data_IF_515022840913
#
_entry.id   IF_515022840913
#
_cell.length_a   1.000
_cell.length_b   1.000
_cell.length_c   1.000
_cell.angle_alpha   90.00
_cell.angle_beta   90.00
_cell.angle_gamma   90.00
#
_symmetry.space_group_name_H-M   'P 1'
#
loop_
_entity.id
_entity.type
_entity.pdbx_description
1 polymer ?
#
# COMPACT_ATOMS: atom_id res chain seq x y z
N UNK A 1 51.23 -61.26 -11.91
CA UNK A 1 50.31 -60.17 -12.39
C UNK A 1 49.08 -60.23 -12.36
N UNK A 2 48.55 -60.54 -11.29
CA UNK A 2 47.17 -60.73 -10.79
C UNK A 2 46.92 -59.40 -9.18
N UNK A 3 47.95 -59.31 -8.74
CA UNK A 3 47.77 -58.12 -7.83
C UNK A 3 47.92 -56.87 -8.05
N UNK A 4 48.54 -55.99 -8.98
CA UNK A 4 48.31 -55.02 -10.21
C UNK A 4 47.21 -54.79 -10.20
N UNK A 5 46.34 -55.78 -10.81
CA UNK A 5 45.13 -55.13 -11.65
C UNK A 5 44.30 -54.98 -10.33
N UNK A 6 44.33 -55.70 -9.49
CA UNK A 6 43.41 -55.55 -7.62
C UNK A 6 43.75 -54.37 -7.10
N UNK A 7 44.40 -53.67 -7.02
CA UNK A 7 44.58 -52.92 -6.57
C UNK A 7 44.25 -51.50 -7.05
N UNK A 8 44.50 -51.27 -8.75
CA UNK A 8 43.99 -49.95 -9.24
C UNK A 8 42.22 -50.38 -9.05
N UNK A 9 41.87 -51.20 -9.32
CA UNK A 9 40.65 -51.48 -9.19
C UNK A 9 39.81 -50.61 -7.53
N UNK A 10 40.50 -51.10 -6.61
CA UNK A 10 40.02 -50.65 -5.65
C UNK A 10 40.27 -49.22 -5.21
N UNK A 11 41.46 -48.57 -5.48
CA UNK A 11 41.61 -46.84 -5.75
C UNK A 11 40.52 -46.54 -6.59
N UNK A 12 39.98 -47.09 -7.77
CA UNK A 12 39.39 -46.53 -8.24
C UNK A 12 37.77 -46.86 -7.90
N UNK A 13 37.29 -47.59 -6.92
CA UNK A 13 36.08 -47.44 -6.47
C UNK A 13 36.57 -46.59 -5.04
N UNK A 14 37.59 -46.49 -4.60
CA UNK A 14 37.76 -45.53 -3.06
C UNK A 14 37.52 -44.26 -4.25
N UNK A 15 37.93 -43.64 -4.79
CA UNK A 15 38.28 -42.24 -5.36
C UNK A 15 36.37 -42.02 -5.96
N UNK A 16 35.38 -42.77 -6.37
CA UNK A 16 34.15 -42.80 -6.65
C UNK A 16 33.29 -42.39 -5.80
N UNK A 17 33.76 -43.77 -4.69
CA UNK A 17 32.82 -43.13 -3.32
C UNK A 17 33.29 -41.90 -2.87
N UNK A 18 34.55 -41.33 -2.97
CA UNK A 18 35.31 -39.93 -2.33
C UNK A 18 34.35 -38.96 -2.50
N UNK A 19 34.32 -39.13 -4.07
CA UNK A 19 33.27 -37.78 -5.14
C UNK A 19 32.13 -38.07 -4.97
N UNK A 20 30.81 -39.08 -4.39
CA UNK A 20 30.17 -38.75 -4.03
C UNK A 20 29.79 -38.15 -2.88
N UNK A 21 30.78 -38.19 -1.95
CA UNK A 21 30.50 -37.54 -0.31
C UNK A 21 30.35 -36.36 0.09
N UNK A 22 30.56 -35.73 -1.17
CA UNK A 22 30.78 -33.78 -1.35
C UNK A 22 28.82 -33.16 -1.58
N UNK A 23 28.10 -34.29 -2.06
CA UNK A 23 26.72 -33.28 -1.77
C UNK A 23 26.77 -33.21 -0.28
N UNK A 24 26.89 -31.43 0.02
CA UNK A 24 26.73 -30.79 1.03
C UNK A 24 24.92 -30.74 1.20
N UNK A 25 24.69 -31.51 2.14
CA UNK A 25 23.52 -30.72 2.87
C UNK A 25 23.21 -30.14 2.85
N UNK A 26 22.07 -29.07 1.02
CA UNK A 26 22.09 -28.15 1.66
C UNK A 26 21.11 -27.66 3.08
N UNK A 27 21.64 -26.72 3.69
CA UNK A 27 20.74 -26.80 4.90
C UNK A 27 18.86 -26.15 4.39
N UNK A 28 18.33 -26.63 5.14
CA UNK A 28 16.50 -26.80 5.07
C UNK A 28 16.46 -25.01 5.15
N UNK A 29 15.59 -24.28 4.28
CA UNK A 29 15.63 -22.62 5.02
C UNK A 29 14.18 -22.77 4.93
N UNK A 30 13.64 -22.22 5.95
CA UNK A 30 11.94 -21.89 6.07
C UNK A 30 11.98 -20.33 6.30
N UNK A 31 11.79 -19.70 5.09
CA UNK A 31 11.61 -18.68 5.81
C UNK A 31 10.10 -18.19 5.60
N UNK A 32 9.58 -16.94 6.77
CA UNK A 32 8.64 -16.32 6.85
C UNK A 32 8.39 -15.04 7.32
N UNK A 33 7.23 -15.07 6.04
CA UNK A 33 6.83 -13.61 5.55
C UNK A 33 5.85 -13.09 5.46
N UNK A 34 5.54 -11.97 6.61
CA UNK A 34 4.68 -10.84 7.03
C UNK A 34 4.05 -10.22 6.04
N UNK A 35 2.07 -10.46 6.03
CA UNK A 35 1.92 -9.65 4.86
C UNK A 35 0.19 -8.85 5.78
N UNK A 36 -0.36 -8.04 5.07
CA UNK A 36 -1.56 -7.29 5.83
C UNK A 36 -2.66 -7.48 4.82
N UNK A 37 -2.61 -8.76 3.83
CA UNK A 37 -3.82 -9.06 3.25
C UNK A 37 -4.50 -10.12 3.81
N UNK A 38 -5.81 -10.58 3.96
CA UNK A 38 -6.69 -11.84 4.27
C UNK A 38 -5.97 -13.01 3.98
N UNK A 39 -5.22 -14.38 4.82
CA UNK A 39 -4.94 -15.25 4.42
C UNK A 39 -5.49 -16.18 3.23
N UNK A 40 -7.37 -16.20 2.81
CA UNK A 40 -7.74 -16.49 1.77
C UNK A 40 -8.31 -15.68 0.70
N UNK A 41 -7.21 -14.40 0.79
CA UNK A 41 -7.32 -13.37 -0.80
C UNK A 41 -6.67 -13.94 -1.75
N UNK A 42 -7.18 -14.07 -2.82
CA UNK A 42 -6.69 -13.96 -4.17
C UNK A 42 -5.01 -13.56 -4.40
N UNK A 43 -4.97 -12.39 -3.30
CA UNK A 43 -3.92 -12.17 -3.42
C UNK A 43 -2.43 -13.11 -2.83
N UNK A 44 -2.70 -13.53 -1.61
CA UNK A 44 -2.54 -14.72 -0.90
C UNK A 44 -2.56 -16.11 -1.91
N UNK A 45 -3.35 -16.30 -2.65
CA UNK A 45 -3.23 -17.86 -3.52
C UNK A 45 -1.68 -17.15 -4.64
N UNK A 46 -1.61 -16.14 -4.94
CA UNK A 46 -0.97 -15.52 -5.60
C UNK A 46 0.73 -15.74 -5.34
N UNK A 47 0.72 -15.52 -4.24
CA UNK A 47 1.97 -15.30 -3.65
C UNK A 47 2.17 -16.71 -3.09
N UNK A 48 1.56 -17.68 -2.68
CA UNK A 48 1.57 -19.08 -2.20
C UNK A 48 2.18 -20.19 -4.08
N UNK A 49 1.39 -19.32 -4.71
CA UNK A 49 1.50 -19.93 -5.91
C UNK A 49 3.37 -19.30 -6.49
N UNK A 50 3.99 -18.02 -6.49
CA UNK A 50 4.82 -17.60 -7.00
C UNK A 50 6.37 -18.36 -5.42
N UNK A 51 5.46 -18.72 -4.39
CA UNK A 51 6.70 -19.17 -3.43
C UNK A 51 6.92 -20.79 -3.79
N UNK A 52 5.88 -21.66 -4.42
CA UNK A 52 5.60 -23.24 -5.19
C UNK A 52 7.05 -23.12 -6.18
N UNK A 53 6.71 -21.97 -7.26
CA UNK A 53 7.57 -21.62 -8.42
C UNK A 53 9.05 -21.36 -7.99
N UNK A 54 9.11 -20.93 -6.77
CA UNK A 54 10.51 -20.33 -6.14
C UNK A 54 11.31 -21.98 -5.42
N UNK A 55 10.38 -22.27 -4.70
CA UNK A 55 10.80 -24.14 -4.23
C UNK A 55 11.40 -24.77 -4.73
N UNK A 56 10.37 -25.00 -6.47
CA UNK A 56 10.96 -25.69 -7.76
C UNK A 56 12.56 -25.33 -7.90
N UNK A 57 12.72 -24.24 -7.55
CA UNK A 57 13.94 -23.69 -8.52
C UNK A 57 15.01 -23.87 -6.91
N UNK A 58 14.58 -23.60 -5.79
CA UNK A 58 15.57 -23.61 -5.00
C UNK A 58 14.54 -24.64 -3.97
N UNK A 59 15.24 -25.69 -4.07
CA UNK A 59 14.10 -27.16 -3.09
C UNK A 59 14.32 -26.91 -1.51
N UNK A 60 15.41 -26.55 -1.16
CA UNK A 60 15.69 -26.37 0.09
C UNK A 60 15.37 -24.89 0.83
N UNK A 61 14.62 -24.57 -0.13
CA UNK A 61 13.93 -23.22 0.31
C UNK A 61 12.60 -23.59 0.90
N UNK A 62 11.58 -22.90 1.59
CA UNK A 62 9.86 -23.46 1.97
C UNK A 62 9.72 -21.80 2.37
N UNK A 63 8.95 -21.29 2.05
CA UNK A 63 8.33 -20.08 2.17
C UNK A 63 7.00 -20.17 3.03
N UNK A 64 6.42 -19.61 4.22
CA UNK A 64 4.93 -18.87 4.70
C UNK A 64 4.43 -17.99 4.95
N UNK A 65 3.31 -17.63 4.47
CA UNK A 65 2.71 -16.26 4.44
C UNK A 65 1.85 -16.43 5.76
N UNK A 66 1.91 -15.35 6.83
CA UNK A 66 1.65 -14.98 7.52
C UNK A 66 0.42 -13.47 8.05
N UNK A 67 -0.66 -13.82 7.55
CA UNK A 67 -1.46 -12.59 7.42
C UNK A 67 -1.93 -11.95 8.82
N UNK A 68 -1.37 -10.60 8.85
CA UNK A 68 -1.79 -9.88 10.07
C UNK A 68 -2.27 -8.85 9.50
N UNK A 69 -4.19 -8.79 10.36
CA UNK A 69 -4.64 -7.61 9.93
C UNK A 69 -4.25 -5.81 9.80
N UNK A 70 -3.94 -5.36 9.17
CA UNK A 70 -3.53 -4.13 9.12
C UNK A 70 -3.38 -2.43 9.81
N UNK A 71 -4.53 -2.85 10.67
CA UNK A 71 -4.31 -2.02 11.79
C UNK A 71 -3.46 -2.34 12.99
N UNK A 72 -2.98 -4.00 13.18
CA UNK A 72 -2.54 -3.97 14.09
C UNK A 72 -0.87 -4.81 13.71
N UNK A 73 -0.54 -4.61 11.88
CA UNK A 73 0.54 -4.82 11.52
C UNK A 73 1.94 -4.39 11.86
N UNK A 74 1.58 -3.38 12.11
CA UNK A 74 3.20 -2.43 12.41
C UNK A 74 3.41 -2.75 13.74
N UNK A 75 2.63 -2.96 14.63
CA UNK A 75 2.91 -3.08 16.24
C UNK A 75 2.95 -4.68 16.27
N UNK A 76 2.47 -5.35 15.92
CA UNK A 76 2.89 -7.11 15.56
C UNK A 76 4.19 -7.69 15.04
N UNK A 77 4.09 -6.91 13.88
CA UNK A 77 6.10 -7.07 13.18
C UNK A 77 7.22 -6.82 14.37
N UNK A 78 6.67 -5.46 15.22
CA UNK A 78 7.56 -4.39 16.15
C UNK A 78 7.91 -5.41 17.29
N UNK A 79 6.95 -6.01 17.91
CA UNK A 79 6.69 -7.01 19.23
C UNK A 79 7.61 -8.34 18.54
N UNK A 80 7.24 -9.01 17.58
CA UNK A 80 8.38 -9.91 17.06
C UNK A 80 9.34 -9.56 16.94
N UNK A 81 9.57 -8.48 16.37
CA UNK A 81 11.18 -7.92 16.28
C UNK A 81 11.97 -7.95 17.33
N UNK A 82 11.59 -7.49 19.03
CA UNK A 82 11.92 -6.97 20.02
C UNK A 82 11.54 -8.34 20.67
N UNK A 83 10.92 -9.30 20.37
CA UNK A 83 10.61 -11.02 21.07
C UNK A 83 11.66 -11.85 20.59
N UNK A 84 12.52 -11.12 19.94
CA UNK A 84 13.96 -12.40 19.25
C UNK A 84 13.19 -13.51 18.13
N UNK A 85 11.79 -13.08 17.42
CA UNK A 85 11.59 -14.06 16.84
C UNK A 85 11.09 -13.25 15.57
N UNK A 86 12.01 -12.86 15.10
CA UNK A 86 11.14 -11.82 14.02
C UNK A 86 10.95 -12.51 12.87
N UNK A 87 10.41 -12.12 11.59
CA UNK A 87 10.15 -12.70 10.28
C UNK A 87 11.44 -12.50 9.56
N UNK A 88 11.27 -13.41 8.40
CA UNK A 88 12.59 -12.70 7.25
C UNK A 88 11.99 -11.64 6.35
N UNK A 89 10.69 -11.76 6.31
CA UNK A 89 10.50 -10.73 5.01
C UNK A 89 9.38 -10.32 5.47
N UNK A 90 8.69 -9.03 5.48
CA UNK A 90 7.38 -8.05 5.47
C UNK A 90 7.23 -7.12 4.92
N UNK A 91 5.86 -6.39 4.65
CA UNK A 91 5.57 -5.08 3.78
C UNK A 91 5.70 -4.05 4.91
N UNK A 92 5.87 -3.00 4.14
CA UNK A 92 6.19 -1.83 5.14
C UNK A 92 5.39 -0.51 4.10
N UNK A 93 4.24 0.44 4.71
CA UNK A 93 3.91 1.25 3.91
C UNK A 93 4.87 2.85 3.65
N UNK A 94 4.36 3.67 3.13
CA UNK A 94 5.57 4.85 2.94
C UNK A 94 5.45 5.56 4.57
N UNK A 95 4.30 5.92 5.23
CA UNK A 95 4.16 6.37 5.96
C UNK A 95 5.23 6.12 7.13
N UNK A 96 5.52 4.88 7.15
CA UNK A 96 6.35 4.37 8.62
C UNK A 96 7.76 4.48 7.59
N UNK A 97 8.19 4.19 6.37
CA UNK A 97 9.43 4.15 5.77
C UNK A 97 10.69 4.79 6.68
N UNK A 98 10.63 5.58 6.27
CA UNK A 98 11.83 6.14 6.75
C UNK A 98 12.40 6.31 8.01
N UNK A 99 11.06 6.05 9.04
CA UNK A 99 11.48 5.50 10.51
C UNK A 99 12.14 4.04 10.58
N UNK A 100 11.42 3.47 9.44
CA UNK A 100 11.76 1.80 9.92
C UNK A 100 13.60 1.71 8.54
N UNK A 101 13.95 2.61 7.50
CA UNK A 101 14.42 2.52 7.28
C UNK A 101 16.08 3.07 8.09
N UNK A 102 15.85 4.03 8.87
CA UNK A 102 16.23 4.73 10.22
C UNK A 102 16.88 3.35 11.08
N UNK A 103 15.93 2.83 10.99
CA UNK A 103 16.33 2.10 12.39
C UNK A 103 17.51 1.12 12.37
N UNK A 104 17.63 0.53 11.63
CA UNK A 104 19.17 -0.64 11.17
C UNK A 104 17.98 -1.92 11.38
N UNK A 105 17.19 -1.67 11.24
CA UNK A 105 16.24 -3.52 11.91
C UNK A 105 16.62 -3.82 10.15
N UNK A 106 16.43 -3.20 9.30
CA UNK A 106 16.34 -3.78 7.53
C UNK A 106 17.76 -4.31 6.99
N UNK A 107 17.69 -5.04 6.35
CA UNK A 107 18.72 -5.40 5.24
C UNK A 107 19.18 -4.56 4.27
N UNK A 108 20.25 -4.26 3.97
CA UNK A 108 20.54 -3.35 2.73
C UNK A 108 20.25 -4.36 1.39
N UNK A 109 19.42 -3.95 0.60
CA UNK A 109 19.36 -5.06 -0.38
C UNK A 109 20.28 -4.62 -1.48
N UNK A 110 20.94 -3.63 -1.41
CA UNK A 110 21.67 -2.71 -2.63
C UNK A 110 22.97 -3.84 -3.05
N UNK A 111 23.77 -4.45 -2.36
CA UNK A 111 24.68 -5.47 -3.23
C UNK A 111 24.36 -6.57 -3.78
N UNK A 112 23.49 -6.97 -3.29
CA UNK A 112 22.43 -7.97 -4.01
C UNK A 112 21.93 -7.49 -5.60
N UNK A 113 20.76 -6.65 -5.68
CA UNK A 113 20.27 -6.56 -6.51
C UNK A 113 20.96 -5.62 -7.69
N UNK A 114 21.58 -4.23 -6.94
CA UNK A 114 22.46 -3.23 -8.13
C UNK A 114 23.48 -4.09 -8.31
N UNK A 115 23.96 -5.27 -8.25
CA UNK A 115 25.04 -6.47 -8.89
C UNK A 115 24.57 -7.06 -9.63
N UNK A 116 22.78 -7.68 -9.68
CA UNK A 116 22.71 -8.79 -10.78
C UNK A 116 22.32 -7.91 -11.99
N UNK A 117 22.83 -8.54 -13.18
CA UNK A 117 22.06 -7.79 -14.50
C UNK A 117 21.25 -8.61 -14.58
N UNK A 118 20.84 -9.35 -14.58
CA UNK A 118 19.52 -10.19 -14.79
C UNK A 118 18.08 -9.38 -13.84
N UNK A 119 18.32 -8.88 -12.50
CA UNK A 119 17.30 -7.92 -11.62
C UNK A 119 16.97 -6.80 -12.53
N UNK A 120 17.97 -6.13 -13.40
CA UNK A 120 17.54 -5.01 -14.00
C UNK A 120 17.09 -3.74 -12.91
N UNK A 121 18.15 -3.32 -12.21
CA UNK A 121 17.75 -2.52 -10.90
C UNK A 121 17.20 -1.30 -11.55
N UNK A 122 17.97 -0.53 -12.87
CA UNK A 122 17.72 0.53 -13.07
C UNK A 122 16.13 0.38 -14.01
N UNK A 123 15.59 -0.57 -13.55
CA UNK A 123 14.10 -0.30 -14.09
C UNK A 123 13.15 0.15 -12.46
N UNK A 124 13.64 0.64 -11.85
CA UNK A 124 12.87 1.52 -10.42
C UNK A 124 13.40 3.47 -10.95
N UNK A 125 12.58 3.82 -10.89
CA UNK A 125 13.14 5.48 -11.08
C UNK A 125 13.53 5.54 -9.46
N UNK A 126 14.05 6.74 -9.44
CA UNK A 126 14.80 7.32 -8.08
C UNK A 126 13.59 7.62 -7.21
N UNK A 127 12.19 8.64 -7.95
CA UNK A 127 11.34 8.77 -7.28
C UNK A 127 10.29 7.38 -6.31
N UNK A 128 10.13 6.62 -7.24
CA UNK A 128 9.75 5.44 -6.59
C UNK A 128 10.65 4.74 -5.25
N UNK A 129 11.47 4.66 -5.52
CA UNK A 129 12.90 4.01 -4.30
C UNK A 129 13.19 5.40 -3.02
N UNK A 130 12.82 6.51 -3.62
CA UNK A 130 13.14 7.92 -2.37
C UNK A 130 12.47 7.25 -1.25
N UNK A 131 12.34 6.79 -0.82
CA UNK A 131 11.46 6.61 0.63
C UNK A 131 11.99 5.61 0.59
N UNK A 132 13.13 4.60 0.53
CA UNK A 132 13.37 3.23 0.90
C UNK A 132 15.49 3.09 0.59
N UNK A 133 15.39 4.27 0.49
CA UNK A 133 17.08 4.43 0.32
C UNK A 133 17.06 5.27 1.43
N UNK A 134 18.95 5.37 1.05
CA UNK A 134 19.42 6.42 2.45
C UNK A 134 21.22 6.42 1.97
N UNK A 135 21.46 7.24 1.74
CA UNK A 135 22.97 6.85 0.91
C UNK A 135 22.29 6.15 -0.38
N UNK A 136 23.25 5.17 -0.68
CA UNK A 136 23.66 4.18 -1.47
C UNK A 136 22.92 3.05 -1.45
N UNK A 137 22.46 3.47 0.09
CA UNK A 137 21.73 1.66 0.48
C UNK A 137 19.95 1.76 0.09
N UNK A 138 19.93 0.75 -0.29
CA UNK A 138 18.34 0.43 -0.84
C UNK A 138 17.91 -0.93 0.26
N UNK A 139 16.64 -0.18 0.92
CA UNK A 139 16.18 -1.02 2.35
C UNK A 139 14.89 -1.56 1.71
N UNK A 140 14.39 -1.37 0.99
CA UNK A 140 13.21 -2.09 0.82
C UNK A 140 12.38 -1.95 -0.76
N UNK A 141 12.02 -2.75 -1.67
CA UNK A 141 11.52 -2.55 -2.67
C UNK A 141 9.78 -2.42 -3.10
N UNK A 142 9.80 -1.14 -3.70
CA UNK A 142 8.32 -1.03 -3.70
C UNK A 142 7.29 -1.77 -4.67
N UNK A 143 6.28 -3.30 -4.52
CA UNK A 143 5.62 -3.63 -4.96
C UNK A 143 4.46 -2.86 -5.10
N UNK A 144 3.93 -2.05 -4.68
CA UNK A 144 2.80 -1.37 -4.76
C UNK A 144 2.79 -0.09 -4.73
N UNK A 145 2.46 1.25 -6.14
CA UNK A 145 2.63 2.82 -5.69
C UNK A 145 1.29 2.92 -6.30
N UNK A 146 0.11 2.82 -5.93
CA UNK A 146 -1.43 3.01 -5.85
C UNK A 146 -1.84 4.37 -5.70
N UNK A 147 -2.44 5.00 -6.61
CA UNK A 147 -3.13 5.79 -6.47
C UNK A 147 -4.49 5.86 -5.03
N UNK A 148 -5.25 6.92 -4.66
CA UNK A 148 -6.51 6.70 -4.33
C UNK A 148 -7.44 7.60 -5.31
N UNK A 149 -7.70 6.51 -5.20
CA UNK A 149 -9.90 6.66 -6.20
C UNK A 149 -10.64 6.68 -5.48
N UNK A 150 -12.01 6.77 -6.31
CA UNK A 150 -13.14 6.75 -5.73
C UNK A 150 -13.75 5.53 -6.40
N UNK A 151 -14.21 4.55 -5.66
CA UNK A 151 -15.33 3.95 -6.14
C UNK A 151 -16.78 3.67 -5.82
N UNK A 152 -17.35 3.65 -6.57
CA UNK A 152 -18.89 4.16 -6.24
C UNK A 152 -19.84 3.37 -7.14
N UNK A 153 -21.28 3.05 -6.75
CA UNK A 153 -22.40 2.07 -6.22
C UNK A 153 -23.14 3.01 -7.57
N UNK A 154 -23.30 2.65 -8.77
CA UNK A 154 -24.06 3.69 -9.88
C UNK A 154 -25.88 3.84 -9.58
N UNK A 155 -25.90 2.06 -9.10
CA UNK A 155 -27.04 2.72 -8.98
C UNK A 155 -27.60 2.88 -7.53
N UNK A 156 -27.22 3.57 -6.77
CA UNK A 156 -27.82 4.53 -5.83
C UNK A 156 -27.77 6.26 -6.20
N UNK A 157 -26.66 6.43 -7.37
CA UNK A 157 -26.77 7.37 -8.36
C UNK A 157 -28.25 7.45 -8.96
N UNK A 158 -28.12 6.71 -9.22
CA UNK A 158 -29.41 6.18 -10.55
C UNK A 158 -31.11 6.66 -9.64
N UNK A 159 -31.03 5.55 -8.64
CA UNK A 159 -32.11 5.85 -7.56
C UNK A 159 -32.21 7.32 -6.90
N UNK A 160 -31.04 8.22 -6.72
CA UNK A 160 -31.55 9.42 -6.17
C UNK A 160 -31.56 10.50 -7.87
N UNK A 161 -31.36 10.04 -8.63
CA UNK A 161 -31.84 10.63 -10.03
C UNK A 161 -30.43 12.21 -9.67
N UNK A 162 -29.58 11.87 -10.14
CA UNK A 162 -28.27 12.50 -9.97
C UNK A 162 -27.26 11.75 -10.80
N UNK A 163 -26.43 12.79 -11.75
CA UNK A 163 -25.05 12.40 -12.56
C UNK A 163 -24.27 11.27 -11.53
N UNK A 164 -23.66 10.32 -12.33
CA UNK A 164 -22.59 9.44 -11.87
C UNK A 164 -21.18 10.41 -12.34
N UNK A 165 -20.17 10.15 -11.09
CA UNK A 165 -18.72 10.62 -11.03
C UNK A 165 -18.29 10.65 -12.59
N UNK A 166 -18.64 9.51 -13.14
CA UNK A 166 -18.10 9.06 -14.97
C UNK A 166 -18.73 10.45 -15.63
N UNK A 167 -19.98 10.71 -15.82
CA UNK A 167 -20.90 11.72 -16.16
C UNK A 167 -20.49 13.15 -15.22
N UNK A 168 -20.11 13.24 -14.45
CA UNK A 168 -19.77 14.76 -13.86
C UNK A 168 -18.29 14.56 -14.18
N UNK A 169 -17.23 14.07 -14.52
CA UNK A 169 -15.93 13.94 -15.50
C UNK A 169 -16.47 14.10 -16.97
N UNK A 170 -17.28 13.26 -17.58
CA UNK A 170 -17.47 14.01 -18.80
C UNK A 170 -17.52 15.70 -18.77
N UNK A 171 -17.99 16.33 -18.58
CA UNK A 171 -18.55 17.33 -17.65
C UNK A 171 -17.64 18.20 -17.61
N UNK A 172 -16.84 18.02 -16.80
CA UNK A 172 -15.66 18.90 -16.04
C UNK A 172 -16.02 19.39 -14.62
N UNK A 173 -16.62 18.73 -14.37
CA UNK A 173 -17.70 18.91 -12.92
C UNK A 173 -17.36 18.09 -11.34
N UNK A 174 -16.44 17.15 -11.58
CA UNK A 174 -15.90 16.56 -10.53
C UNK A 174 -15.39 16.89 -9.96
N UNK A 175 -15.61 17.30 -8.67
CA UNK A 175 -15.06 18.31 -8.10
C UNK A 175 -15.61 17.79 -6.32
N UNK A 176 -14.27 18.21 -5.45
CA UNK A 176 -15.20 18.19 -4.07
C UNK A 176 -16.49 18.02 -3.69
N UNK A 177 -16.82 19.49 -4.14
CA UNK A 177 -17.99 20.08 -3.45
C UNK A 177 -18.92 19.27 -4.36
N UNK A 178 -18.68 18.63 -6.05
CA UNK A 178 -19.93 18.07 -6.20
C UNK A 178 -19.60 16.81 -5.62
N UNK A 179 -18.85 16.02 -5.10
CA UNK A 179 -18.15 14.93 -4.36
C UNK A 179 -19.67 15.31 -3.14
N UNK A 180 -19.60 16.19 -2.36
CA UNK A 180 -20.23 16.43 -1.09
C UNK A 180 -21.92 16.58 -1.61
N UNK A 181 -21.87 17.17 -2.50
CA UNK A 181 -23.40 18.12 -3.06
C UNK A 181 -24.29 16.38 -3.55
N UNK A 182 -23.36 15.23 -4.35
CA UNK A 182 -23.75 14.32 -4.94
C UNK A 182 -23.79 13.19 -3.57
N UNK A 183 -22.96 13.39 -2.38
CA UNK A 183 -23.11 12.27 -0.87
C UNK A 183 -24.39 12.70 -0.81
N UNK A 184 -24.88 14.22 -0.05
CA UNK A 184 -25.65 14.41 0.65
C UNK A 184 -27.04 14.09 -0.49
N UNK A 185 -27.16 14.51 -1.51
CA UNK A 185 -28.27 14.43 -2.72
C UNK A 185 -28.74 12.68 -2.54
N UNK A 186 -28.02 11.61 -2.24
CA UNK A 186 -28.00 10.32 -2.22
C UNK A 186 -28.30 9.72 -0.95
N UNK A 187 -27.95 10.25 0.33
CA UNK A 187 -28.45 10.04 1.50
C UNK A 187 -29.47 10.81 2.00
N UNK A 188 -30.21 11.78 1.00
CA UNK A 188 -31.56 12.16 1.30
C UNK A 188 -32.68 11.75 0.71
N UNK A 189 -31.93 10.80 -0.75
CA UNK A 189 -32.99 10.15 -1.34
C UNK A 189 -32.89 8.66 -1.14
N UNK A 190 -32.34 8.24 -0.37
CA UNK A 190 -31.97 6.63 0.19
C UNK A 190 -31.89 5.87 1.23
N UNK A 191 -31.66 5.17 1.58
CA UNK A 191 -31.42 4.74 2.76
C UNK A 191 -29.92 4.19 3.22
N UNK A 192 -28.93 4.99 2.04
CA UNK A 192 -27.71 4.70 1.67
C UNK A 192 -27.12 5.67 2.16
N UNK A 193 -25.83 5.91 2.65
CA UNK A 193 -24.98 6.99 3.17
C UNK A 193 -24.08 7.34 1.80
N UNK A 194 -23.91 8.93 1.84
CA UNK A 194 -23.28 9.36 0.49
C UNK A 194 -21.95 8.45 0.44
N UNK A 195 -21.11 8.76 1.51
CA UNK A 195 -19.75 8.56 1.66
C UNK A 195 -19.52 7.79 2.68
N UNK A 196 -18.51 6.45 2.31
CA UNK A 196 -17.72 6.07 3.52
C UNK A 196 -16.39 6.02 3.62
N UNK A 197 -15.61 6.43 4.75
CA UNK A 197 -13.92 6.85 4.58
C UNK A 197 -13.44 5.37 4.22
N UNK A 198 -12.42 5.50 3.86
CA UNK A 198 -11.22 4.22 3.31
C UNK A 198 -11.14 3.71 4.37
N UNK A 199 -12.06 2.34 4.24
CA UNK A 199 -12.11 1.27 4.81
C UNK A 199 -12.62 1.07 6.17
N UNK A 200 -13.80 2.38 6.11
CA UNK A 200 -13.81 2.49 7.22
C UNK A 200 -13.12 2.81 8.55
N UNK A 201 -12.00 3.88 8.20
CA UNK A 201 -11.03 3.45 9.26
C UNK A 201 -10.32 4.71 9.53
N UNK A 202 -10.95 6.29 9.36
CA UNK A 202 -11.45 7.42 9.60
C UNK A 202 -11.38 7.41 11.14
N UNK A 203 -12.36 6.63 12.05
CA UNK A 203 -12.30 7.27 13.24
C UNK A 203 -11.69 6.04 14.17
N UNK A 204 -11.12 4.67 13.63
CA UNK A 204 -10.48 3.74 14.25
C UNK A 204 -9.35 3.37 14.21
N UNK A 205 -8.48 3.87 12.60
CA UNK A 205 -7.31 3.26 12.55
C UNK A 205 -6.47 4.00 11.24
N UNK A 206 -6.65 3.88 9.70
CA UNK A 206 -5.98 4.74 8.88
C UNK A 206 -6.94 5.93 8.29
N UNK A 207 -6.31 6.72 9.02
CA UNK A 207 -7.35 8.16 9.26
C UNK A 207 -6.34 8.74 8.12
N UNK A 208 -5.12 8.55 8.24
CA UNK A 208 -3.79 9.46 6.75
C UNK A 208 -4.97 8.87 5.47
N UNK A 209 -5.55 7.99 4.86
CA UNK A 209 -5.26 7.31 3.48
C UNK A 209 -7.49 8.36 3.54
N UNK A 210 -7.80 8.83 4.43
CA UNK A 210 -9.28 9.39 3.94
C UNK A 210 -8.53 11.20 4.06
N UNK A 211 -8.07 11.59 4.89
CA UNK A 211 -8.02 13.26 5.86
C UNK A 211 -6.80 13.87 4.46
N UNK A 212 -5.61 12.85 4.22
CA UNK A 212 -4.37 13.36 3.42
C UNK A 212 -4.92 13.88 2.24
N UNK A 213 -6.12 12.55 0.80
CA UNK A 213 -6.61 12.85 0.31
C UNK A 213 -7.38 13.96 -0.23
N UNK A 214 -8.07 14.29 0.92
CA UNK A 214 -8.70 15.57 0.83
C UNK A 214 -8.32 16.69 1.35
N UNK A 215 -7.36 17.17 2.39
CA UNK A 215 -6.11 18.08 2.81
C UNK A 215 -5.49 18.96 1.56
N UNK A 216 -5.03 18.06 0.63
CA UNK A 216 -4.60 18.07 -0.80
C UNK A 216 -5.61 18.55 -1.56
N UNK A 217 -6.94 17.79 -1.95
CA UNK A 217 -7.91 18.42 -2.62
C UNK A 217 -8.13 19.92 -2.54
N UNK A 218 -7.65 20.47 -1.67
CA UNK A 218 -8.29 21.60 -1.08
C UNK A 218 -7.11 22.70 -1.02
N UNK A 219 -6.00 21.99 -1.16
CA UNK A 219 -4.30 22.36 -1.76
C UNK A 219 -3.78 22.67 -0.38
N UNK A 220 -4.24 22.12 1.13
CA UNK A 220 -3.18 21.77 2.36
C UNK A 220 -2.51 21.01 2.04
N UNK A 221 -2.06 20.13 3.34
CA UNK A 221 -1.36 18.85 3.13
C UNK A 221 -1.52 18.40 4.95
N UNK A 222 -0.94 17.47 5.51
CA UNK A 222 -0.11 17.41 6.83
C UNK A 222 0.71 18.30 7.19
N UNK A 223 2.21 17.56 6.04
CA UNK A 223 3.19 18.77 6.41
C UNK A 223 3.68 19.19 5.27
N UNK A 224 4.91 19.97 5.02
CA UNK A 224 5.74 20.58 3.80
C UNK A 224 6.58 19.25 3.63
N UNK A 225 7.36 19.27 2.46
CA UNK A 225 8.58 18.64 2.18
C UNK A 225 9.65 19.27 2.92
N UNK A 226 9.89 20.63 3.44
CA UNK A 226 10.43 21.22 4.53
C UNK A 226 10.07 20.39 5.98
N UNK A 227 9.47 19.65 6.52
CA UNK A 227 8.81 19.17 7.44
C UNK A 227 7.86 20.17 7.89
N UNK A 228 7.65 20.78 8.12
CA UNK A 228 6.74 22.20 8.47
C UNK A 228 4.97 21.44 8.38
N UNK A 229 4.31 21.83 10.04
CA UNK A 229 3.44 21.06 9.87
C UNK A 229 2.19 22.20 9.02
N UNK A 230 2.00 21.22 8.10
CA UNK A 230 0.12 22.52 7.59
C UNK A 230 -1.01 21.62 7.83
N UNK A 231 -1.27 20.72 9.04
CA UNK A 231 -2.80 21.30 9.24
C UNK A 231 -3.27 22.46 9.72
N UNK A 232 -2.87 23.35 9.83
CA UNK A 232 -3.71 24.58 10.72
C UNK A 232 -3.71 25.51 9.50
N UNK A 233 -2.92 25.45 7.72
CA UNK A 233 -3.21 26.77 6.86
C UNK A 233 -4.81 26.78 6.71
N UNK A 234 -4.84 27.89 6.04
CA UNK A 234 -6.36 28.05 5.38
C UNK A 234 -6.70 27.17 4.63
N UNK A 235 -5.77 26.32 3.99
CA UNK A 235 -6.57 25.13 2.92
C UNK A 235 -6.98 23.74 3.32
N UNK A 236 -5.74 23.41 4.57
CA UNK A 236 -5.69 22.13 5.15
C UNK A 236 -7.32 22.26 6.16
N UNK A 237 -7.38 23.27 6.72
CA UNK A 237 -8.62 23.60 7.50
C UNK A 237 -9.88 23.69 7.37
N UNK A 238 -9.70 24.15 5.37
CA UNK A 238 -10.91 23.95 5.01
C UNK A 238 -11.33 22.55 4.25
N UNK A 239 -10.52 21.78 4.15
CA UNK A 239 -10.04 20.07 3.81
C UNK A 239 -10.73 19.74 5.15
N UNK A 240 -10.31 19.81 6.77
CA UNK A 240 -11.05 19.63 7.83
C UNK A 240 -12.57 19.64 8.20
N UNK A 241 -12.37 21.30 7.67
CA UNK A 241 -14.23 21.62 7.94
C UNK A 241 -15.35 20.99 6.78
N UNK A 242 -14.68 20.60 5.77
CA UNK A 242 -15.35 19.79 4.94
C UNK A 242 -15.65 18.82 5.26
N UNK A 243 -14.76 18.20 5.64
CA UNK A 243 -14.99 16.52 6.57
C UNK A 243 -16.13 16.75 7.59
N UNK A 244 -15.96 17.35 8.45
CA UNK A 244 -16.77 17.52 9.64
C UNK A 244 -17.96 17.94 9.12
N UNK A 245 -18.23 18.77 8.16
CA UNK A 245 -19.61 19.05 7.82
C UNK A 245 -20.23 17.87 6.92
N UNK A 246 -19.60 17.51 6.34
CA UNK A 246 -20.15 16.10 5.55
C UNK A 246 -20.58 14.99 6.55
N UNK A 247 -19.91 15.07 8.14
CA UNK A 247 -20.19 14.36 8.93
C UNK A 247 -21.88 14.93 10.06
N UNK A 248 -21.43 16.18 9.89
CA UNK A 248 -22.60 16.68 11.15
C UNK A 248 -23.66 17.87 10.65
N UNK A 249 -23.37 18.64 9.12
CA UNK A 249 -24.10 19.11 8.58
C UNK A 249 -25.04 18.29 7.17
N UNK A 250 -23.75 17.68 6.55
CA UNK A 250 -24.71 17.52 5.44
C UNK A 250 -25.15 15.77 5.80
N UNK A 251 -24.90 15.14 6.73
CA UNK A 251 -24.96 13.90 7.38
C UNK A 251 -24.79 12.86 6.25
N UNK A 252 -23.72 13.00 5.49
CA UNK A 252 -23.75 12.28 4.19
C UNK A 252 -22.30 11.09 4.16
N UNK A 253 -21.51 11.70 5.06
CA UNK A 253 -19.96 11.05 5.39
C UNK A 253 -20.81 10.18 6.73
N UNK A 254 -20.58 8.60 6.60
CA UNK A 254 -20.73 7.82 7.63
C UNK A 254 -19.75 8.34 9.17
N UNK A 255 -20.93 8.17 10.19
CA UNK A 255 -20.27 9.14 11.41
C UNK A 255 -19.84 8.30 12.16
N UNK A 256 -19.18 8.56 13.43
CA UNK A 256 -18.24 7.52 14.28
C UNK A 256 -19.53 6.62 15.10
N UNK A 257 -19.14 5.41 15.58
CA UNK A 257 -19.76 4.74 15.83
C UNK A 257 -21.18 3.71 14.77
N UNK A 258 -21.31 3.94 13.65
CA UNK A 258 -22.14 3.09 12.97
C UNK A 258 -20.84 2.15 11.70
N UNK A 259 -21.61 1.10 11.70
CA UNK A 259 -21.47 0.26 11.03
C UNK A 259 -21.91 0.23 9.56
N UNK A 260 -20.92 0.78 8.58
CA UNK A 260 -21.37 0.46 7.31
C UNK A 260 -20.28 -0.24 6.16
N UNK A 261 -20.60 -1.08 5.51
CA UNK A 261 -20.12 -1.22 4.21
C UNK A 261 -20.28 -1.26 3.26
N UNK A 262 -19.31 -0.23 2.36
CA UNK A 262 -19.71 0.18 0.67
C UNK A 262 -19.75 -1.00 -0.38
N UNK A 263 -18.94 -2.26 0.25
CA UNK A 263 -18.85 -3.50 -0.90
C UNK A 263 -20.14 -4.24 -0.07
N UNK A 264 -21.00 -3.82 0.47
CA UNK A 264 -22.61 -4.36 0.60
C UNK A 264 -23.48 -3.73 -0.12
N UNK A 265 -23.11 -2.57 -0.59
CA UNK A 265 -23.98 -1.20 -0.59
C UNK A 265 -24.56 -0.86 0.03
N UNK A 266 -23.48 -0.71 0.92
CA UNK A 266 -24.17 0.32 2.15
C UNK A 266 -24.17 2.12 2.62
N UNK A 267 -23.37 2.47 1.21
CA UNK A 267 -22.73 3.88 0.94
C UNK A 267 -22.91 3.60 -0.67
N UNK A 268 -22.81 4.98 -1.49
CA UNK A 268 -23.19 5.47 -2.73
C UNK A 268 -21.67 5.72 -3.05
N UNK A 269 -20.30 5.80 -2.65
CA UNK A 269 -19.07 6.18 -2.85
C UNK A 269 -17.96 5.77 -1.31
N UNK A 270 -17.06 5.09 -1.66
CA UNK A 270 -16.27 5.02 -0.81
C UNK A 270 -14.54 5.18 -1.69
N UNK A 271 -13.35 5.92 -0.89
CA UNK A 271 -12.27 6.59 -1.21
C UNK A 271 -11.35 4.61 -0.94
N UNK A 272 -10.59 4.63 -2.08
CA UNK A 272 -10.19 3.36 -1.63
C UNK A 272 -8.90 2.92 -3.02
N UNK A 273 -8.03 2.20 -3.28
CA UNK A 273 -6.91 1.96 -4.37
C UNK A 273 -7.42 1.02 -4.90
N UNK A 274 -6.60 0.02 -5.98
CA UNK A 274 -6.93 -1.09 -6.77
C UNK A 274 -7.12 -2.09 -6.05
N UNK A 275 -6.56 -2.43 -5.29
CA UNK A 275 -6.48 -3.50 -4.22
C UNK A 275 -7.81 -4.04 -4.06
N UNK A 276 -8.80 -2.79 -3.48
CA UNK A 276 -9.96 -3.05 -3.16
C UNK A 276 -11.00 -3.45 -4.22
N UNK A 277 -10.78 -3.14 -4.79
CA UNK A 277 -11.60 -4.09 -6.22
C UNK A 277 -12.08 -5.35 -6.87
N UNK A 278 -11.43 -6.28 -6.30
CA UNK A 278 -11.58 -7.24 -6.24
C UNK A 278 -13.19 -7.67 -5.42
N UNK A 279 -12.58 -6.94 -3.81
CA UNK A 279 -14.10 -7.23 -3.48
C UNK A 279 -15.88 -6.61 -4.22
N UNK A 280 -15.60 -6.14 -5.02
CA UNK A 280 -16.51 -5.97 -5.74
C UNK A 280 -16.69 -7.42 -6.81
N UNK A 281 -15.85 -7.68 -7.23
CA UNK A 281 -16.24 -9.05 -8.08
C UNK A 281 -17.92 -10.17 -7.99
N UNK A 282 -18.27 -9.84 -7.08
CA UNK A 282 -19.60 -10.51 -6.78
C UNK A 282 -21.17 -9.69 -6.31
N UNK A 283 -20.33 -8.18 -6.50
CA UNK A 283 -21.58 -6.95 -6.29
C UNK A 283 -22.76 -7.37 -6.70
N UNK A 284 -23.86 -7.09 -5.81
CA UNK A 284 -24.71 -7.27 -6.08
C UNK A 284 -25.72 -5.98 -7.00
N UNK A 285 -24.56 -4.69 -7.19
CA UNK A 285 -24.93 -3.64 -7.34
C UNK A 285 -24.10 -3.26 -8.96
N UNK A 286 -24.04 -2.49 -9.76
CA UNK A 286 -23.48 -1.73 -10.59
C UNK A 286 -22.25 -0.86 -9.87
N UNK A 287 -21.31 -0.84 -10.08
CA UNK A 287 -20.23 -0.09 -9.34
C UNK A 287 -19.16 0.35 -10.67
N UNK A 288 -18.47 1.31 -10.21
CA UNK A 288 -17.17 1.67 -10.91
C UNK A 288 -16.19 2.51 -10.46
N UNK A 289 -14.79 3.44 -10.81
CA UNK A 289 -13.88 3.78 -10.00
C UNK A 289 -14.27 4.92 -10.88
N UNK A 290 -13.15 6.04 -10.49
CA UNK A 290 -13.08 7.41 -10.82
C UNK A 290 -11.58 7.83 -10.26
N UNK A 291 -10.93 8.89 -10.25
CA UNK A 291 -10.02 9.39 -9.76
C UNK A 291 -10.90 10.34 -9.21
N UNK A 292 -9.64 10.81 -7.65
CA UNK A 292 -9.85 11.96 -7.01
C UNK A 292 -10.72 12.81 -7.74
N UNK A 293 -11.35 13.68 -6.69
CA UNK A 293 -11.91 14.99 -7.11
C UNK A 293 -11.02 15.83 -7.62
N UNK A 294 -11.27 16.94 -8.49
CA UNK A 294 -10.60 18.37 -8.42
C UNK A 294 -10.33 19.10 -7.65
N UNK A 295 -9.97 19.49 -7.04
CA UNK A 295 -9.81 20.87 -6.27
C UNK A 295 -9.57 21.90 -6.74
N UNK A 296 -9.14 22.95 -6.42
CA UNK A 296 -9.07 24.78 -6.33
C UNK A 296 -7.66 24.85 -7.28
N UNK A 297 -6.76 24.13 -7.30
CA UNK A 297 -5.55 23.72 -7.98
C UNK A 297 -5.77 22.55 -8.73
N UNK A 298 -6.53 22.44 -9.47
CA UNK A 298 -6.85 21.20 -10.41
C UNK A 298 -6.60 19.91 -9.73
N UNK A 299 -6.24 18.69 -10.62
CA UNK A 299 -5.60 17.44 -9.82
C UNK A 299 -4.89 17.23 -9.15
N UNK A 300 -4.85 17.01 -8.06
CA UNK A 300 -4.21 16.27 -6.96
C UNK A 300 -3.91 14.99 -6.77
N UNK A 301 -3.44 13.83 -7.47
CA UNK A 301 -3.14 12.69 -6.93
C UNK A 301 -2.29 12.46 -5.85
N UNK A 302 -2.89 10.88 -4.84
CA UNK A 302 -2.24 11.20 -3.75
C UNK A 302 -2.04 9.59 -4.49
N UNK A 303 -0.72 9.30 -4.11
CA UNK A 303 -0.09 7.99 -3.98
C UNK A 303 0.43 7.19 -2.81
N UNK A 304 -0.60 6.07 -2.65
CA UNK A 304 0.00 5.25 -0.99
C UNK A 304 1.20 4.37 -1.79
N UNK A 305 2.41 4.09 -1.28
CA UNK A 305 3.21 3.13 -1.43
C UNK A 305 3.51 2.03 -0.26
N UNK A 306 3.53 1.06 -0.86
CA UNK A 306 4.26 -0.26 0.04
C UNK A 306 4.79 -1.15 -0.50
N UNK A 307 6.28 -1.24 0.40
CA UNK A 307 7.52 -1.85 -0.06
C UNK A 307 7.45 -3.47 0.67
N UNK A 308 7.95 -4.29 -0.02
CA UNK A 308 8.81 -5.46 0.62
C UNK A 308 10.16 -5.23 1.12
N UNK A 309 10.55 -5.59 1.86
CA UNK A 309 11.43 -5.48 2.79
C UNK A 309 11.96 -6.64 3.41
N UNK A 310 13.26 -6.67 3.76
CA UNK A 310 14.10 -8.26 4.56
C UNK A 310 14.50 -7.64 5.88
N UNK A 311 14.48 -8.82 6.83
CA UNK A 311 14.57 -8.11 8.35
C UNK A 311 16.27 -8.43 8.71
N UNK A 312 16.81 -7.51 8.92
CA UNK A 312 18.35 -7.85 9.38
C UNK A 312 19.00 -8.70 10.13
N UNK A 313 17.64 -9.12 11.29
CA UNK A 313 17.92 -10.04 12.49
C UNK A 313 17.73 -11.23 12.09
N UNK A 314 17.29 -12.11 10.34
CA UNK A 314 16.80 -13.23 10.10
C UNK A 314 17.91 -14.09 9.93
N UNK A 315 17.61 -15.08 10.36
CA UNK A 315 19.13 -16.13 9.65
C UNK A 315 19.13 -16.18 8.48
N UNK A 316 18.07 -16.33 8.31
CA UNK A 316 18.26 -16.69 6.06
C UNK A 316 17.94 -15.34 5.23
N UNK A 317 18.69 -13.93 5.54
CA UNK A 317 18.65 -13.08 5.30
C UNK A 317 18.95 -13.37 3.60
N UNK A 318 20.21 -13.98 3.88
CA UNK A 318 20.43 -14.28 2.22
C UNK A 318 19.73 -15.03 1.09
N UNK A 319 18.96 -15.98 1.55
CA UNK A 319 17.90 -16.80 0.70
C UNK A 319 16.61 -15.55 0.73
N UNK A 320 16.03 -14.89 1.89
CA UNK A 320 15.21 -14.22 1.70
C UNK A 320 15.47 -12.97 0.85
N UNK A 321 17.18 -12.47 0.73
CA UNK A 321 16.61 -11.12 -0.49
C UNK A 321 16.67 -12.06 -1.69
N UNK A 322 17.19 -13.03 -1.73
CA UNK A 322 17.03 -13.50 -3.03
C UNK A 322 15.91 -14.05 -3.50
N UNK A 323 14.82 -14.46 -2.50
CA UNK A 323 13.46 -14.35 -2.88
C UNK A 323 12.48 -13.26 -2.88
N UNK A 324 12.95 -12.03 -2.26
CA UNK A 324 12.44 -11.01 -2.17
C UNK A 324 12.89 -10.31 -4.10
N UNK A 325 14.25 -10.67 -4.68
CA UNK A 325 14.26 -10.06 -6.09
C UNK A 325 13.76 -11.21 -6.75
N UNK A 326 13.05 -12.62 -6.20
CA UNK A 326 12.62 -13.21 -7.45
C UNK A 326 10.87 -12.53 -7.37
N UNK A 327 9.96 -12.49 -6.73
CA UNK A 327 9.16 -11.83 -5.83
C UNK A 327 9.04 -10.17 -7.10
N UNK A 328 9.97 -9.96 -6.75
CA UNK A 328 9.94 -8.36 -7.70
C UNK A 328 10.56 -8.21 -9.10
N UNK A 329 11.14 -9.34 -9.77
CA UNK A 329 11.19 -9.23 -11.05
C UNK A 329 10.23 -8.17 -11.95
N UNK A 330 10.54 -8.28 -12.60
CA UNK A 330 9.81 -8.00 -14.49
C UNK A 330 8.34 -9.16 -14.08
N UNK A 331 8.38 -10.19 -14.37
CA UNK A 331 7.57 -10.92 -14.44
C UNK A 331 7.09 -11.67 -13.62
N UNK A 332 7.47 -10.96 -12.05
CA UNK A 332 6.24 -11.80 -11.03
C UNK A 332 5.35 -10.26 -10.63
N UNK A 333 6.31 -9.11 -10.98
CA UNK A 333 5.47 -7.76 -11.10
C UNK A 333 4.70 -7.31 -11.60
N UNK A 334 4.82 -8.14 -13.26
CA UNK A 334 3.43 -8.10 -14.33
C UNK A 334 2.32 -8.67 -13.64
N UNK A 335 2.51 -10.49 -13.04
CA UNK A 335 1.39 -10.83 -12.21
C UNK A 335 1.00 -10.34 -11.30
N UNK A 336 1.54 -9.27 -10.15
CA UNK A 336 1.08 -8.63 -9.33
C UNK A 336 0.59 -7.59 -9.29
N UNK A 337 0.86 -7.04 -10.56
CA UNK A 337 -0.12 -5.67 -11.06
C UNK A 337 -1.52 -5.61 -10.83
N UNK A 338 -2.58 -7.35 -11.28
CA UNK A 338 -3.52 -6.99 -11.10
C UNK A 338 -4.41 -6.19 -9.70
N UNK A 339 -3.25 -6.85 -8.59
CA UNK A 339 -3.75 -6.19 -7.26
C UNK A 339 -3.07 -4.64 -6.70
N UNK A 340 -1.51 -4.74 -7.29
CA UNK A 340 -0.78 -3.55 -7.29
C UNK A 340 0.12 -2.70 -7.92
N UNK A 341 -0.57 -1.86 -8.64
CA UNK A 341 0.14 -1.00 -9.46
C UNK A 341 1.62 -0.87 -9.36
N UNK A 342 2.24 -1.59 -10.53
CA UNK A 342 4.19 -1.28 -10.49
C UNK A 342 5.47 -0.28 -10.10
N UNK A 343 6.18 -0.60 -9.38
CA UNK A 343 7.06 0.54 -9.13
C UNK A 343 7.94 0.28 -10.53
N UNK A 344 7.77 -0.93 -11.00
CA UNK A 344 9.11 -0.90 -12.20
C UNK A 344 8.10 -0.67 -13.66
N UNK A 345 9.27 0.65 -14.13
CA UNK A 345 8.98 1.60 -15.12
C UNK A 345 8.02 0.71 -16.46
N UNK A 346 9.51 -0.47 -16.34
CA UNK A 346 8.59 -1.41 -18.04
C UNK A 346 7.26 -1.96 -18.07
N UNK A 347 6.96 -2.37 -16.25
CA UNK A 347 5.80 -2.99 -16.00
C UNK A 347 4.34 -2.12 -15.74
N UNK A 348 5.00 -0.64 -15.75
CA UNK A 348 4.09 0.48 -15.59
C UNK A 348 3.74 0.98 -17.06
N UNK A 349 4.75 0.99 -18.14
CA UNK A 349 4.36 1.72 -19.18
C UNK A 349 4.07 0.65 -20.45
N UNK A 350 3.74 -0.53 -20.12
CA UNK A 350 3.07 -1.42 -20.73
C UNK A 350 1.11 -1.90 -20.43
N UNK A 351 1.04 -1.99 -21.65
CA UNK A 351 -0.76 -3.00 -21.52
C UNK A 351 -0.29 -3.71 -20.36
N UNK A 352 0.28 -4.36 -19.96
CA UNK A 352 0.09 -5.21 -18.68
C UNK A 352 -0.50 -4.59 -17.40
N UNK A 353 -0.16 -3.46 -16.83
CA UNK A 353 -1.10 -2.74 -16.19
C UNK A 353 -2.69 -2.55 -16.54
N UNK A 354 -2.63 -2.06 -17.90
CA UNK A 354 -4.19 -1.55 -18.32
C UNK A 354 -4.95 -2.58 -18.38
N UNK A 355 -4.39 -4.17 -18.78
CA UNK A 355 -5.18 -5.12 -19.35
C UNK A 355 -5.32 -6.28 -17.89
N UNK A 356 -4.34 -5.73 -16.69
CA UNK A 356 -4.24 -6.74 -15.79
C UNK A 356 -5.54 -7.17 -14.65
N UNK A 357 -6.34 -6.66 -14.68
CA UNK A 357 -7.81 -6.54 -13.83
C UNK A 357 -8.87 -6.71 -14.81
N UNK A 358 -9.41 -7.87 -14.78
CA UNK A 358 -10.29 -8.21 -15.45
C UNK A 358 -11.62 -7.67 -15.09
N UNK A 359 -12.22 -6.72 -14.29
CA UNK A 359 -12.86 -6.14 -13.33
C UNK A 359 -13.50 -4.56 -13.55
N UNK A 360 -11.78 -3.90 -13.51
CA UNK A 360 -11.78 -2.69 -14.69
C UNK A 360 -11.32 -2.58 -16.28
N UNK A 361 -12.26 -1.93 -17.19
CA UNK A 361 -12.06 -1.68 -18.23
C UNK A 361 -10.63 -0.64 -18.41
N UNK A 362 -9.77 -1.15 -19.90
CA UNK A 362 -8.28 -0.87 -19.69
C UNK A 362 -8.63 0.45 -19.64
N UNK A 363 -9.09 1.20 -20.60
CA UNK A 363 -9.36 3.07 -20.84
C UNK A 363 -9.66 3.68 -19.43
N UNK A 364 -10.17 2.39 -18.26
CA UNK A 364 -10.44 3.38 -17.18
C UNK A 364 -9.72 2.93 -16.57
N UNK A 365 -8.70 2.03 -16.19
CA UNK A 365 -7.59 1.81 -15.44
C UNK A 365 -6.51 3.12 -15.75
N UNK A 366 -6.12 2.91 -17.77
CA UNK A 366 -5.93 4.18 -17.88
C UNK A 366 -6.00 5.47 -17.43
N UNK A 367 -6.93 6.22 -17.55
CA UNK A 367 -7.49 7.09 -17.07
C UNK A 367 -7.35 7.77 -14.84
N UNK A 368 -7.88 6.30 -14.43
CA UNK A 368 -8.02 6.45 -13.34
C UNK A 368 -6.72 5.86 -12.30
N UNK A 369 -6.00 5.39 -12.98
CA UNK A 369 -4.55 4.63 -11.90
C UNK A 369 -3.50 5.09 -12.45
N UNK A 370 -3.08 4.66 -13.89
CA UNK A 370 -2.07 4.97 -14.60
C UNK A 370 -1.76 6.51 -14.64
N UNK A 371 -2.68 7.14 -15.10
CA UNK A 371 -1.97 8.61 -15.08
C UNK A 371 -2.19 9.21 -13.81
N UNK A 372 -2.66 8.77 -12.87
CA UNK A 372 -2.49 9.29 -11.89
C UNK A 372 -1.55 8.72 -10.90
N UNK A 373 -0.94 7.58 -11.27
CA UNK A 373 0.50 7.20 -10.58
C UNK A 373 1.90 8.54 -11.28
N UNK A 374 1.37 8.52 -12.40
CA UNK A 374 2.36 9.73 -13.02
C UNK A 374 2.22 10.89 -12.54
N UNK A 375 1.61 11.79 -12.40
CA UNK A 375 1.32 12.92 -11.96
C UNK A 375 0.66 13.25 -10.12
N UNK A 376 0.86 11.99 -9.17
CA UNK A 376 0.79 11.59 -8.15
C UNK A 376 2.04 12.05 -7.22
N UNK A 377 1.27 12.48 -5.84
CA UNK A 377 2.28 12.90 -4.85
C UNK A 377 2.09 11.65 -3.53
N UNK A 378 3.15 10.97 -2.99
CA UNK A 378 3.05 9.92 -2.18
C UNK A 378 2.87 10.65 -1.02
N UNK A 379 2.14 9.85 -0.41
CA UNK A 379 1.33 10.37 1.75
C UNK A 379 2.54 10.28 2.14
N UNK A 380 2.34 11.74 3.30
CA UNK A 380 3.21 11.98 3.70
C UNK A 380 4.14 10.99 4.68
N UNK A 381 5.45 11.23 5.09
CA UNK A 381 5.72 10.46 5.99
C UNK A 381 7.39 11.08 6.64
N UNK A 382 7.71 10.62 7.69
CA UNK A 382 8.37 11.08 8.91
C UNK A 382 9.42 10.30 9.22
N UNK A 383 10.26 10.69 9.59
CA UNK A 383 11.70 9.16 10.61
C UNK A 383 11.00 9.37 11.86
N UNK A 384 9.92 10.33 12.17
CA UNK A 384 8.88 10.20 13.41
C UNK A 384 7.18 9.85 13.45
N UNK A 385 7.49 9.03 12.20
CA UNK A 385 5.76 9.14 11.80
C UNK A 385 5.33 8.14 13.18
N UNK A 386 5.48 7.36 13.49
CA UNK A 386 4.53 6.37 14.67
C UNK A 386 4.64 7.31 15.39
N UNK A 387 5.47 8.05 15.90
CA UNK A 387 4.86 8.98 17.26
C UNK A 387 3.79 10.38 17.21
N UNK A 388 4.23 10.61 15.67
CA UNK A 388 2.86 11.83 15.02
C UNK A 388 1.92 11.40 15.10
N UNK A 389 1.75 10.09 14.75
CA UNK A 389 0.39 9.59 14.40
C UNK A 389 -0.30 8.95 15.84
N UNK A 390 0.90 8.69 16.87
CA UNK A 390 0.11 8.68 18.33
C UNK A 390 -0.62 9.89 18.39
N UNK A 391 -0.03 10.75 18.62
CA UNK A 391 -0.04 12.27 18.85
C UNK A 391 -1.69 12.98 17.83
N UNK A 392 -1.37 12.99 16.66
CA UNK A 392 -2.47 13.47 16.12
C UNK A 392 -3.50 12.24 16.12
N UNK A 393 -3.57 11.41 16.54
CA UNK A 393 -5.12 10.39 16.24
C UNK A 393 -5.97 11.28 17.62
N UNK A 394 -5.53 11.33 19.23
CA UNK A 394 -6.32 11.59 19.98
C UNK A 394 -6.96 13.12 19.51
N UNK A 395 -6.16 13.99 19.12
CA UNK A 395 -6.24 15.28 18.35
C UNK A 395 -7.77 15.18 17.52
N UNK A 396 -7.56 14.39 16.30
CA UNK A 396 -8.65 14.15 15.30
C UNK A 396 -9.85 13.87 16.01
N UNK A 397 -10.05 12.91 17.07
CA UNK A 397 -11.09 12.77 18.07
C UNK A 397 -11.77 13.72 18.25
N UNK A 398 -10.88 14.92 18.54
CA UNK A 398 -12.24 16.22 18.96
C UNK A 398 -12.71 16.91 17.72
N UNK A 399 -11.96 16.41 16.68
CA UNK A 399 -13.32 16.86 15.62
C UNK A 399 -14.41 16.12 15.39
N UNK A 400 -14.76 14.88 15.94
CA UNK A 400 -16.27 14.19 15.62
C UNK A 400 -16.95 14.70 16.68
N UNK A 401 -17.21 15.99 17.16
CA UNK A 401 -18.35 16.57 18.00
C UNK A 401 -18.65 17.72 16.87
N UNK A 402 -20.08 18.10 16.84
CA UNK A 402 -20.83 19.04 16.06
C UNK A 402 -20.50 20.29 16.07
N UNK A 403 -19.78 20.68 17.53
CA UNK A 403 -19.53 21.75 18.06
C UNK A 403 -18.04 22.25 17.58
N UNK A 404 -16.94 21.51 17.09
CA UNK A 404 -15.80 21.39 16.81
C UNK A 404 -14.69 22.62 16.80
N UNK A 405 -14.02 23.04 17.18
CA UNK A 405 -13.31 24.41 17.23
C UNK A 405 -11.87 23.97 15.66
N UNK A 406 -12.52 23.75 14.14
CA UNK A 406 -11.40 23.02 13.60
C UNK A 406 -10.33 23.78 13.53
N UNK A 407 -10.39 24.71 13.48
CA UNK A 407 -9.27 25.92 13.86
C UNK A 407 -8.18 25.48 15.34
N UNK A 408 -9.19 25.58 15.77
CA UNK A 408 -7.72 25.33 17.59
C UNK A 408 -7.65 23.86 16.99
N UNK A 409 -8.24 22.89 16.54
CA UNK A 409 -7.53 21.86 16.72
C UNK A 409 -6.44 21.47 15.46
N UNK A 410 -6.50 22.32 14.69
CA UNK A 410 -5.55 22.05 13.89
C UNK A 410 -4.03 23.16 14.33
N UNK A 411 -4.09 23.77 15.21
CA UNK A 411 -3.20 24.98 15.81
C UNK A 411 -2.98 23.45 16.79
N UNK A 412 -3.42 23.13 17.39
CA UNK A 412 -3.32 21.70 18.72
C UNK A 412 -2.60 20.90 17.69
N UNK A 413 -2.52 20.32 17.02
CA UNK A 413 -2.17 19.33 16.13
C UNK A 413 -0.89 20.15 15.96
N UNK A 414 -0.89 20.97 14.68
CA UNK A 414 0.20 21.72 14.63
C UNK A 414 1.75 21.87 15.99
N UNK A 415 1.22 22.60 16.36
CA UNK A 415 1.39 22.46 18.23
C UNK A 415 2.25 21.69 18.72
N UNK A 416 1.91 20.60 19.05
CA UNK A 416 2.27 19.31 19.00
C UNK A 416 3.39 18.05 17.93
N UNK A 417 3.07 18.08 16.45
CA UNK A 417 3.86 17.44 15.68
C UNK A 417 5.06 18.36 15.07
N UNK A 418 5.31 19.70 15.34
CA UNK A 418 5.93 20.38 14.55
C UNK A 418 7.66 20.12 15.74
N UNK A 419 7.52 20.10 16.59
CA UNK A 419 8.67 19.20 17.50
C UNK A 419 9.32 18.02 17.01
N UNK A 420 8.51 17.35 16.34
CA UNK A 420 8.92 15.55 16.50
C UNK A 420 9.26 16.06 14.47
N UNK A 421 8.82 16.56 13.57
CA UNK A 421 8.94 16.72 12.24
C UNK A 421 10.44 17.69 12.26
N UNK A 422 10.66 18.03 13.42
CA UNK A 422 12.53 18.93 13.27
C UNK A 422 13.59 17.96 13.65
N UNK A 423 12.97 17.02 13.87
CA UNK A 423 14.02 15.84 14.52
C UNK A 423 14.13 14.60 13.24
#
# INVERSE_FOLDING_TARGET
>A
MSLKKNALSVIFAVLVLTLALTASAQENIALRYTLWVAADSPQVALFNEMAAEYTALHPNVTVTFESIPFPDYQSDVTLQLAGNNPPDMGWIVEGAAKSWVKSGVLADLSPALKGSEDYNFADFSEASLGLWTEGDAVYGIPFSTSPFIVLYNADLFEAAGIPTPAELIAEDNWTWETLASSAKAITDATDAYGLQSVDAALYTGNFWATIVPILRGFGGDAWTDDNVCAFNTPESVAGLQYIHDMVFTDESLVPPGTEVDFFAGGAAMTLGQLSRVNRLADAAFVWSIAPLPKGANGDQPVVGQAAMVVFNNGANRDAAIDFLAFLTSEENVARLAAFFPPARQSVLASDVLAESNPLVPADLMQSTVIDQIQNGRVMPTSSQFPRIELVVRPLLDELWVADADVQAIADNICASIDPLLAR
#
